data_IF_031127922423
#
_entry.id   IF_031127922423
#
_cell.length_a   1.000
_cell.length_b   1.000
_cell.length_c   1.000
_cell.angle_alpha   90.00
_cell.angle_beta   90.00
_cell.angle_gamma   90.00
#
_symmetry.space_group_name_H-M   'P 1'
#
loop_
_entity.id
_entity.type
_entity.pdbx_description
1 polymer ?
#
# COMPACT_ATOMS: atom_id res chain seq x y z
N UNK A 1 -6.13 39.47 0.85
CA UNK A 1 -6.63 37.77 0.43
C UNK A 1 -7.02 36.97 1.10
N UNK A 2 -7.91 36.34 1.42
CA UNK A 2 -8.59 35.95 2.44
C UNK A 2 -8.43 34.50 2.42
N UNK A 3 -8.48 33.28 3.40
CA UNK A 3 -8.21 32.02 3.35
C UNK A 3 -8.64 31.27 2.15
N UNK A 4 -10.01 31.70 1.81
CA UNK A 4 -10.55 30.65 0.96
C UNK A 4 -10.04 31.01 -0.17
N UNK A 5 -10.00 32.75 -0.68
CA UNK A 5 -9.43 32.97 -1.93
C UNK A 5 -8.05 32.29 -1.90
N UNK A 6 -7.30 32.10 -0.90
CA UNK A 6 -5.91 32.05 -1.09
C UNK A 6 -5.98 29.97 -1.55
N UNK A 7 -7.13 29.64 -0.90
CA UNK A 7 -7.51 27.65 -1.25
C UNK A 7 -7.60 28.00 -2.89
N UNK A 8 -8.94 29.03 -3.14
CA UNK A 8 -9.25 28.95 -4.86
C UNK A 8 -7.46 29.02 -5.69
N UNK A 9 -7.15 29.95 -5.55
CA UNK A 9 -5.27 30.44 -6.08
C UNK A 9 -5.39 29.02 -6.26
N UNK A 10 -4.44 28.39 -5.89
CA UNK A 10 -4.09 27.04 -5.65
C UNK A 10 -4.64 26.21 -6.23
N UNK A 11 -6.23 25.68 -5.88
CA UNK A 11 -6.41 24.80 -6.83
C UNK A 11 -6.64 25.31 -8.21
N UNK A 12 -7.21 26.47 -8.61
CA UNK A 12 -7.94 27.07 -10.19
C UNK A 12 -6.62 27.63 -10.79
N UNK A 13 -5.37 27.76 -10.30
CA UNK A 13 -4.35 28.17 -11.11
C UNK A 13 -2.70 27.89 -11.23
N UNK A 14 -2.00 27.85 -12.13
CA UNK A 14 -0.27 27.41 -11.77
C UNK A 14 0.07 28.77 -12.06
N UNK A 15 -0.18 29.57 -11.28
CA UNK A 15 0.46 30.75 -11.60
C UNK A 15 1.64 31.31 -10.12
N UNK A 16 2.68 31.03 -10.70
CA UNK A 16 3.73 30.66 -9.52
C UNK A 16 4.47 31.96 -9.06
N UNK A 17 3.67 33.25 -8.97
CA UNK A 17 4.55 34.59 -8.54
C UNK A 17 3.85 34.75 -6.88
N UNK A 18 2.79 34.24 -6.63
CA UNK A 18 1.97 34.51 -5.44
C UNK A 18 2.17 33.99 -3.94
N UNK A 19 3.69 32.68 -4.15
CA UNK A 19 3.99 31.75 -2.75
C UNK A 19 4.09 32.80 -1.81
N UNK A 20 5.03 33.90 -1.68
CA UNK A 20 5.13 34.57 -0.55
C UNK A 20 3.80 35.64 0.28
N UNK A 21 2.80 35.29 -0.86
CA UNK A 21 1.36 36.46 -0.11
C UNK A 21 0.57 35.05 0.05
N UNK A 22 0.32 33.86 -0.71
CA UNK A 22 -0.13 32.61 -0.13
C UNK A 22 0.59 32.11 1.37
N UNK A 23 1.86 32.01 1.81
CA UNK A 23 2.90 31.57 2.64
C UNK A 23 2.21 32.39 4.21
N UNK A 24 1.96 33.60 3.71
CA UNK A 24 1.66 34.67 5.31
C UNK A 24 0.24 34.35 5.60
N UNK A 25 -0.56 34.29 4.36
CA UNK A 25 -2.21 33.68 4.63
C UNK A 25 -2.04 32.27 5.68
N UNK A 26 -1.50 30.91 5.36
CA UNK A 26 -1.44 29.93 5.56
C UNK A 26 -0.75 30.18 7.09
N UNK A 27 0.46 30.45 7.63
CA UNK A 27 1.32 30.71 8.30
C UNK A 27 0.74 31.19 9.29
N UNK A 28 -0.27 32.61 9.38
CA UNK A 28 -0.97 33.29 10.27
C UNK A 28 -1.87 32.24 10.55
N UNK A 29 -2.79 31.42 9.78
CA UNK A 29 -4.02 31.18 9.55
C UNK A 29 -3.40 30.07 10.63
N UNK A 30 -2.23 29.17 10.50
CA UNK A 30 -1.38 28.08 11.57
C UNK A 30 -0.99 28.53 13.15
N UNK A 31 -0.70 30.28 13.36
CA UNK A 31 -0.76 30.76 14.39
C UNK A 31 -2.35 30.91 15.52
N UNK A 32 -3.49 31.34 14.70
CA UNK A 32 -4.90 30.90 15.21
C UNK A 32 -5.47 29.87 15.55
N UNK A 33 -4.88 28.46 15.12
CA UNK A 33 -5.39 27.32 15.14
C UNK A 33 -5.36 26.91 16.26
N UNK A 34 -6.01 26.21 17.50
CA UNK A 34 -5.98 25.18 18.64
C UNK A 34 -4.78 24.34 17.96
N UNK A 35 -4.05 24.14 19.15
CA UNK A 35 -2.99 22.78 19.06
C UNK A 35 -3.61 21.53 18.67
N UNK A 36 -4.83 21.39 18.97
CA UNK A 36 -5.69 20.27 18.80
C UNK A 36 -6.22 20.42 17.62
N UNK A 37 -6.40 21.26 16.90
CA UNK A 37 -6.98 20.91 15.06
C UNK A 37 -6.15 20.68 14.09
N UNK A 38 -5.93 19.25 14.58
CA UNK A 38 -4.84 18.77 13.53
C UNK A 38 -5.45 18.19 12.07
N UNK A 39 -6.32 18.13 11.49
CA UNK A 39 -7.05 18.19 10.33
C UNK A 39 -6.79 19.80 9.86
N UNK A 40 -7.25 20.81 10.13
CA UNK A 40 -6.99 22.00 9.71
C UNK A 40 -5.28 22.36 9.87
N UNK A 41 -4.45 22.09 10.54
CA UNK A 41 -3.14 22.73 10.77
C UNK A 41 -2.40 21.70 9.73
N UNK A 42 -3.01 20.41 9.38
CA UNK A 42 -2.58 19.20 8.46
C UNK A 42 -2.38 19.98 7.00
N UNK A 43 -3.64 20.27 6.67
CA UNK A 43 -4.72 21.03 5.86
C UNK A 43 -3.40 22.33 5.23
N UNK A 44 -2.96 23.23 6.40
CA UNK A 44 -2.41 24.45 6.10
C UNK A 44 -0.93 23.96 5.53
N UNK A 45 -0.38 22.95 6.15
CA UNK A 45 0.74 22.31 5.62
C UNK A 45 1.17 22.08 4.27
N UNK A 46 0.02 21.45 3.97
CA UNK A 46 -0.50 20.60 2.85
C UNK A 46 -0.56 21.96 1.34
N UNK A 47 -1.62 22.70 1.80
CA UNK A 47 -1.51 24.18 0.85
C UNK A 47 -0.14 25.04 0.74
N UNK A 48 0.42 25.48 1.84
CA UNK A 48 2.21 25.75 2.07
C UNK A 48 2.40 24.43 1.25
N UNK A 49 2.63 23.44 1.37
CA UNK A 49 3.85 22.18 0.38
C UNK A 49 3.25 22.38 -1.31
N UNK A 50 1.94 22.53 -1.40
CA UNK A 50 1.61 22.33 -2.80
C UNK A 50 1.87 23.57 -3.49
N UNK A 51 1.86 25.25 -2.79
CA UNK A 51 1.98 26.20 -3.13
C UNK A 51 3.49 25.93 -3.98
N UNK A 52 4.42 25.95 -2.76
CA UNK A 52 6.06 25.92 -2.93
C UNK A 52 6.40 24.94 -4.04
N UNK A 53 5.90 23.86 -4.20
CA UNK A 53 6.07 22.88 -5.20
C UNK A 53 5.05 23.30 -6.29
N UNK A 54 4.74 23.75 -6.65
CA UNK A 54 4.22 24.48 -7.89
C UNK A 54 5.42 25.66 -8.21
N UNK A 55 5.33 26.73 -6.93
CA UNK A 55 6.20 27.86 -7.38
C UNK A 55 7.64 27.09 -7.67
N UNK A 56 8.21 26.25 -7.10
CA UNK A 56 9.53 25.65 -7.88
C UNK A 56 9.41 25.26 -8.64
N UNK A 57 10.41 25.22 -10.21
CA UNK A 57 10.40 24.01 -10.95
C UNK A 57 11.48 23.39 -10.95
N UNK A 58 12.50 23.03 -9.68
CA UNK A 58 13.80 22.02 -10.42
C UNK A 58 13.98 21.25 -9.07
N UNK A 59 13.91 21.67 -7.74
CA UNK A 59 13.98 20.58 -6.99
C UNK A 59 13.55 20.43 -5.70
N UNK A 60 12.94 19.32 -4.70
CA UNK A 60 12.79 19.02 -3.34
C UNK A 60 13.71 19.71 -2.34
N UNK A 61 13.25 21.14 -2.37
CA UNK A 61 14.12 21.68 -1.12
C UNK A 61 13.89 20.97 0.35
N UNK A 62 14.40 21.01 1.00
CA UNK A 62 14.21 20.83 2.63
C UNK A 62 13.13 21.46 3.25
N UNK A 63 12.60 22.62 3.16
CA UNK A 63 11.12 22.89 3.10
C UNK A 63 9.80 22.36 2.99
N UNK A 64 10.14 21.88 1.83
CA UNK A 64 9.55 20.89 1.02
C UNK A 64 8.87 19.54 1.92
N UNK A 65 10.14 19.50 2.24
CA UNK A 65 10.17 18.32 2.90
C UNK A 65 10.24 18.45 4.29
N UNK A 66 9.85 19.75 4.92
CA UNK A 66 9.11 20.02 6.21
C UNK A 66 8.28 20.11 6.18
N UNK A 67 7.62 20.98 4.89
CA UNK A 67 5.87 20.92 5.43
C UNK A 67 5.09 19.90 4.85
N UNK A 68 5.94 18.63 3.85
CA UNK A 68 5.49 17.44 4.10
C UNK A 68 5.37 16.64 5.15
N UNK A 69 6.69 16.68 6.18
CA UNK A 69 6.61 15.72 7.46
C UNK A 69 5.80 16.87 8.73
N UNK A 70 5.08 17.69 8.48
CA UNK A 70 4.77 18.33 9.52
C UNK A 70 3.57 18.39 8.98
N UNK A 71 2.96 18.19 8.02
CA UNK A 71 1.57 17.69 7.43
C UNK A 71 1.18 16.08 7.87
N UNK A 72 2.01 15.41 7.48
CA UNK A 72 1.82 14.25 7.55
C UNK A 72 1.87 13.63 8.88
N UNK A 73 2.29 14.27 9.87
CA UNK A 73 2.27 14.52 11.70
C UNK A 73 0.97 14.69 12.10
N UNK A 74 0.75 15.85 11.50
CA UNK A 74 -0.51 16.26 11.96
C UNK A 74 -1.81 15.76 11.50
N UNK A 75 -1.61 14.84 10.50
CA UNK A 75 -2.94 14.03 9.95
C UNK A 75 -2.47 12.62 10.91
N UNK A 76 -1.17 12.43 11.26
CA UNK A 76 -1.47 11.01 11.91
C UNK A 76 -2.20 11.04 13.36
N UNK A 77 -1.70 12.42 14.05
CA UNK A 77 -2.31 12.84 15.37
C UNK A 77 -3.78 12.91 14.84
N UNK A 78 -4.02 13.10 14.08
CA UNK A 78 -5.95 13.35 13.95
C UNK A 78 -6.45 12.01 13.72
N UNK A 79 -5.23 10.60 13.40
CA UNK A 79 -5.61 9.54 13.31
C UNK A 79 -6.08 8.88 14.40
N UNK A 80 -4.64 9.42 15.14
CA UNK A 80 -4.48 8.79 16.66
C UNK A 80 -5.59 9.43 17.44
N UNK A 81 -6.24 10.29 17.08
CA UNK A 81 -7.26 10.82 18.15
C UNK A 81 -8.43 10.14 17.81
N UNK A 82 -9.10 10.35 16.49
CA UNK A 82 -10.06 9.01 15.85
C UNK A 82 -9.88 7.32 16.60
N UNK A 83 -8.81 7.21 16.72
CA UNK A 83 -8.99 5.62 17.33
C UNK A 83 -8.83 6.21 18.78
N UNK A 84 -8.48 6.99 19.53
CA UNK A 84 -8.11 6.56 21.18
C UNK A 84 -9.70 7.09 21.37
N UNK A 85 -10.26 8.13 20.93
CA UNK A 85 -11.74 8.87 20.55
C UNK A 85 -12.84 8.36 20.44
N UNK A 86 -12.60 6.87 19.59
CA UNK A 86 -13.60 6.58 18.83
C UNK A 86 -15.34 6.37 19.03
N UNK A 87 -15.58 6.29 20.41
CA UNK A 87 -16.95 6.87 20.81
C UNK A 87 -17.24 8.01 20.69
N UNK A 88 -16.69 9.41 20.29
CA UNK A 88 -17.42 10.50 19.92
C UNK A 88 -17.73 10.76 18.60
N UNK A 89 -17.38 10.31 17.89
CA UNK A 89 -17.06 10.31 16.31
C UNK A 89 -17.78 9.12 15.39
N UNK A 90 -18.43 10.12 14.48
CA UNK A 90 -19.48 9.04 13.68
C UNK A 90 -18.31 7.88 12.30
N UNK A 91 -18.46 6.87 11.87
CA UNK A 91 -17.93 6.45 11.60
C UNK A 91 -17.90 6.89 9.98
N UNK A 92 -18.98 8.01 9.62
CA UNK A 92 -19.13 8.54 7.92
C UNK A 92 -18.11 9.71 8.30
N UNK A 93 -17.92 10.48 9.53
CA UNK A 93 -16.71 11.47 9.67
C UNK A 93 -15.44 11.45 9.79
N UNK A 94 -14.96 10.21 9.89
CA UNK A 94 -13.84 8.97 10.65
C UNK A 94 -13.58 8.95 8.55
N UNK A 95 -14.59 8.33 8.07
CA UNK A 95 -14.28 7.85 6.59
C UNK A 95 -14.23 9.14 6.21
N UNK A 96 -14.63 10.26 6.17
CA UNK A 96 -14.64 11.60 5.31
C UNK A 96 -13.37 12.38 5.12
N UNK A 97 -12.77 12.26 6.74
CA UNK A 97 -11.52 12.79 7.03
C UNK A 97 -9.98 11.65 6.08
N UNK A 98 -10.67 10.06 5.98
CA UNK A 98 -9.39 9.43 5.06
C UNK A 98 -9.63 9.57 3.54
N UNK A 99 -11.00 10.21 3.33
CA UNK A 99 -11.20 10.56 1.66
C UNK A 99 -10.27 11.77 1.34
N UNK A 100 -10.01 12.70 2.50
CA UNK A 100 -9.90 14.13 2.32
C UNK A 100 -8.18 13.65 2.41
N UNK A 101 -7.64 12.82 2.98
CA UNK A 101 -6.29 12.72 3.30
C UNK A 101 -5.92 12.20 1.66
N UNK A 102 -6.85 11.06 1.48
CA UNK A 102 -6.23 10.53 0.21
C UNK A 102 -6.33 11.65 -0.90
N UNK A 103 -6.79 12.20 -0.88
CA UNK A 103 -7.12 13.30 -2.49
C UNK A 103 -5.82 14.41 -1.70
N UNK A 104 -5.61 14.71 -0.73
CA UNK A 104 -4.41 15.43 -0.55
C UNK A 104 -2.93 14.52 -1.12
N UNK A 105 -2.75 13.45 -0.48
CA UNK A 105 -1.50 12.96 -1.21
C UNK A 105 -1.62 12.13 -2.72
N UNK A 106 -2.85 11.89 -3.33
CA UNK A 106 -3.18 11.59 -4.24
C UNK A 106 -2.76 12.81 -5.19
N UNK A 107 -3.04 13.96 -4.67
CA UNK A 107 -2.45 15.42 -5.08
C UNK A 107 -1.25 15.47 -5.24
N UNK A 108 -0.81 15.40 -4.25
CA UNK A 108 1.03 15.42 -4.05
C UNK A 108 1.35 14.52 -5.13
N UNK A 109 1.31 12.86 -4.76
CA UNK A 109 1.36 12.14 -6.09
C UNK A 109 1.59 12.45 -7.28
N UNK A 110 0.52 13.30 -7.99
CA UNK A 110 0.79 13.37 -9.59
C UNK A 110 1.31 15.17 -9.53
N UNK A 111 1.72 15.81 -8.47
CA UNK A 111 2.82 16.89 -8.46
C UNK A 111 4.21 16.53 -8.35
N UNK A 112 4.70 15.50 -7.68
CA UNK A 112 6.17 14.66 -7.42
C UNK A 112 6.01 14.09 -8.90
N UNK A 113 5.27 13.67 -9.26
CA UNK A 113 5.19 12.35 -10.42
C UNK A 113 5.33 13.97 -11.90
N UNK A 114 5.42 14.69 -12.07
CA UNK A 114 5.20 15.84 -13.12
C UNK A 114 6.59 15.98 -12.94
N UNK A 115 7.57 16.02 -11.60
CA UNK A 115 8.40 16.76 -11.32
C UNK A 115 9.64 15.75 -11.39
N UNK A 116 9.14 14.33 -12.05
CA UNK A 116 10.37 12.91 -11.74
C UNK A 116 10.96 12.84 -10.13
N UNK A 117 10.23 13.46 -9.12
CA UNK A 117 10.35 13.31 -7.64
C UNK A 117 10.17 11.85 -7.39
N UNK A 118 10.78 11.00 -7.75
CA UNK A 118 10.63 9.14 -7.86
C UNK A 118 10.51 9.12 -6.04
N UNK A 119 10.81 9.60 -5.21
CA UNK A 119 11.16 8.66 -3.64
C UNK A 119 9.43 9.66 -3.06
N UNK A 120 9.60 11.07 -2.76
CA UNK A 120 8.49 11.81 -2.38
C UNK A 120 7.21 11.07 -3.22
N UNK A 121 7.19 11.24 -4.57
CA UNK A 121 5.97 10.09 -5.18
C UNK A 121 5.66 9.34 -4.79
N UNK A 122 6.73 8.20 -4.47
CA UNK A 122 6.37 6.95 -3.76
C UNK A 122 5.91 6.90 -2.47
N UNK A 123 6.40 7.53 -1.32
CA UNK A 123 6.10 7.83 0.04
C UNK A 123 4.13 8.66 -0.14
N UNK A 124 3.83 9.23 -1.27
CA UNK A 124 2.90 9.97 -1.18
C UNK A 124 1.98 9.06 -1.71
N UNK A 125 2.34 8.09 -2.83
CA UNK A 125 1.36 7.20 -3.14
C UNK A 125 1.05 6.27 -1.64
N UNK A 126 2.20 5.23 -0.91
CA UNK A 126 1.89 4.68 -0.05
C UNK A 126 0.96 5.06 0.74
N UNK A 127 1.06 6.48 1.44
CA UNK A 127 0.04 6.79 2.26
C UNK A 127 -1.12 7.20 1.83
N UNK A 128 -1.40 7.41 0.26
CA UNK A 128 -2.64 7.59 -0.14
C UNK A 128 -3.10 6.30 -0.05
N UNK A 129 -2.21 5.11 -0.22
CA UNK A 129 -3.14 3.73 -0.49
C UNK A 129 -3.66 3.44 1.35
N UNK A 130 -2.37 3.48 1.85
CA UNK A 130 -3.01 3.62 3.48
C UNK A 130 -4.43 4.17 4.08
N UNK A 131 -4.76 5.56 3.21
CA UNK A 131 -5.72 6.25 3.67
C UNK A 131 -7.16 5.34 3.14
N UNK A 132 -6.72 5.38 1.82
CA UNK A 132 -7.85 4.80 1.03
C UNK A 132 -8.59 3.24 2.03
N UNK A 133 -7.06 2.52 2.18
CA UNK A 133 -7.62 0.73 3.15
C UNK A 133 -8.52 1.54 4.34
N UNK A 134 -8.08 2.25 4.90
CA UNK A 134 -8.29 2.64 6.04
C UNK A 134 -10.18 2.87 5.91
N UNK A 135 -10.17 3.96 4.85
CA UNK A 135 -11.56 4.53 5.04
C UNK A 135 -12.52 3.46 4.39
N UNK A 136 -12.73 2.06 3.58
CA UNK A 136 -13.02 1.06 3.75
C UNK A 136 -13.46 0.08 5.04
N UNK A 137 -12.60 0.46 5.91
CA UNK A 137 -13.16 -0.26 6.72
C UNK A 137 -14.23 0.44 7.55
N UNK A 138 -14.60 1.79 7.74
CA UNK A 138 -15.17 2.70 8.50
C UNK A 138 -16.50 2.66 7.15
N UNK A 139 -16.53 2.46 6.04
CA UNK A 139 -17.65 2.24 5.01
C UNK A 139 -18.51 0.74 5.02
N UNK A 140 -17.33 0.07 6.22
CA UNK A 140 -18.41 -1.66 6.05
C UNK A 140 -17.78 -2.06 5.04
N UNK A 141 -16.88 -1.44 4.00
CA UNK A 141 -16.57 -2.52 2.57
C UNK A 141 -15.62 -3.83 2.74
N UNK A 142 -15.38 -4.72 3.94
CA UNK A 142 -14.86 -5.12 4.20
C UNK A 142 -13.89 -6.27 3.14
N UNK A 143 -14.54 -6.76 2.40
CA UNK A 143 -13.74 -7.26 0.73
C UNK A 143 -12.56 -6.44 0.43
N UNK A 144 -12.59 -4.85 -0.10
CA UNK A 144 -12.10 -4.00 -0.47
C UNK A 144 -10.73 -3.49 0.61
N UNK A 145 -11.41 -3.43 2.06
CA UNK A 145 -10.15 -3.30 2.96
C UNK A 145 -9.10 -4.75 3.04
N UNK A 146 -9.39 -5.76 3.10
CA UNK A 146 -8.73 -7.15 2.47
C UNK A 146 -8.14 -7.24 1.59
N UNK A 147 -8.66 -6.69 0.42
CA UNK A 147 -8.27 -7.12 -0.79
C UNK A 147 -6.70 -5.92 -0.49
N UNK A 148 -6.43 -4.93 -0.11
CA UNK A 148 -5.83 -3.90 0.26
C UNK A 148 -4.87 -4.21 1.20
N UNK A 149 -5.36 -4.84 2.05
CA UNK A 149 -4.43 -5.23 3.26
C UNK A 149 -3.33 -6.43 2.43
N UNK A 150 -3.99 -7.18 2.01
CA UNK A 150 -3.03 -8.59 0.61
C UNK A 150 -2.27 -7.68 0.52
N UNK A 151 -2.60 -6.88 -0.32
CA UNK A 151 -1.87 -5.82 -1.45
C UNK A 151 -0.61 -5.09 -0.58
N UNK A 152 -0.97 -4.98 0.51
CA UNK A 152 0.27 -3.92 1.66
C UNK A 152 1.18 -5.00 2.05
N UNK A 153 0.31 -6.25 2.74
CA UNK A 153 1.33 -7.41 3.32
C UNK A 153 2.61 -7.69 1.95
N UNK A 154 2.06 -8.12 0.89
CA UNK A 154 2.71 -9.04 -0.10
C UNK A 154 3.81 -8.08 -1.07
N UNK A 155 3.03 -7.19 -1.81
CA UNK A 155 3.84 -6.51 -2.34
C UNK A 155 4.25 -4.78 -1.98
N UNK A 156 3.67 -4.02 -1.14
CA UNK A 156 3.49 -3.06 -0.75
C UNK A 156 2.72 -2.16 -1.31
N UNK A 157 1.19 -2.16 -2.20
CA UNK A 157 0.59 -1.70 -2.70
C UNK A 157 1.27 -1.83 -4.29
N UNK A 158 2.25 -2.93 -4.47
CA UNK A 158 2.89 -3.06 -6.17
C UNK A 158 4.24 -1.99 -5.73
N UNK A 159 4.90 -1.13 -5.10
CA UNK A 159 5.97 -0.76 -4.63
C UNK A 159 7.27 -2.04 -5.02
N UNK A 160 6.91 -2.99 -4.09
CA UNK A 160 8.24 -3.92 -3.74
C UNK A 160 8.26 -5.06 -4.74
N UNK A 161 8.86 -5.60 -5.79
CA UNK A 161 8.67 -6.94 -6.36
C UNK A 161 9.79 -7.92 -5.51
N UNK A 162 10.46 -7.48 -4.83
CA UNK A 162 11.01 -8.32 -3.61
C UNK A 162 10.28 -9.06 -2.68
N UNK A 163 9.48 -7.99 -2.06
CA UNK A 163 8.39 -9.00 -1.07
C UNK A 163 7.72 -9.42 -2.24
N UNK A 164 7.34 -8.87 -3.05
CA UNK A 164 6.38 -10.11 -3.70
C UNK A 164 7.36 -11.61 -3.94
N UNK A 165 8.34 -11.49 -4.41
CA UNK A 165 8.95 -12.93 -4.35
C UNK A 165 9.27 -13.61 -3.08
N UNK A 166 9.50 -12.70 -1.89
CA UNK A 166 9.64 -12.67 -0.71
C UNK A 166 7.73 -14.15 -0.46
N UNK A 167 6.81 -13.73 -0.88
CA UNK A 167 5.86 -13.93 -0.62
C UNK A 167 5.60 -15.36 -1.15
N UNK A 168 5.64 -15.18 -2.42
CA UNK A 168 5.99 -17.01 -3.41
C UNK A 168 6.21 -17.97 -2.67
N UNK A 169 8.00 -17.36 -2.29
CA UNK A 169 8.43 -18.27 -1.35
C UNK A 169 7.77 -19.15 -0.43
N UNK A 170 7.54 -17.97 0.36
CA UNK A 170 6.47 -18.53 1.61
C UNK A 170 5.40 -18.91 1.40
N UNK A 171 4.57 -18.31 0.41
CA UNK A 171 3.47 -19.65 0.39
C UNK A 171 3.82 -20.96 -0.36
N UNK A 172 4.54 -21.05 -0.91
CA UNK A 172 5.28 -22.24 -1.44
C UNK A 172 6.26 -23.14 -0.50
N UNK A 173 6.83 -22.61 0.47
CA UNK A 173 6.62 -23.19 1.87
C UNK A 173 5.51 -23.64 2.48
N UNK A 174 4.74 -23.04 2.94
CA UNK A 174 3.20 -23.68 3.50
C UNK A 174 2.69 -24.21 2.52
N UNK A 175 2.69 -24.58 1.12
CA UNK A 175 2.07 -25.18 0.55
C UNK A 175 3.00 -26.39 0.72
N UNK A 176 4.17 -26.96 0.39
CA UNK A 176 4.80 -27.72 0.67
C UNK A 176 4.88 -28.58 2.24
N UNK A 177 4.39 -27.72 3.02
CA UNK A 177 4.10 -28.15 4.48
C UNK A 177 2.74 -28.51 4.44
N UNK A 178 1.78 -28.25 3.54
CA UNK A 178 0.36 -29.13 3.48
C UNK A 178 0.69 -30.16 2.82
N UNK A 179 1.42 -30.50 1.72
CA UNK A 179 1.66 -31.57 1.14
C UNK A 179 2.45 -32.69 1.79
N UNK A 180 3.04 -32.58 3.01
CA UNK A 180 3.94 -33.25 3.37
C UNK A 180 2.83 -34.02 4.77
N UNK A 181 2.35 -33.06 5.32
CA UNK A 181 1.02 -33.31 6.28
C UNK A 181 -0.10 -34.16 5.57
N UNK A 182 -0.54 -33.81 4.69
CA UNK A 182 -1.04 -35.10 3.19
C UNK A 182 -0.39 -36.19 2.84
N UNK A 183 0.45 -36.42 3.11
CA UNK A 183 0.93 -37.32 2.85
C UNK A 183 1.52 -38.48 4.33
N UNK A 184 1.38 -37.62 5.36
CA UNK A 184 1.84 -38.64 6.79
C UNK A 184 1.06 -39.32 6.95
N UNK A 185 -0.49 -39.47 6.79
CA UNK A 185 -0.81 -40.82 6.84
C UNK A 185 -1.45 -41.88 5.61
N UNK A 186 -1.09 -41.14 4.77
CA UNK A 186 -0.78 -42.28 3.51
C UNK A 186 -0.33 -43.40 3.69
N UNK A 187 -0.83 -44.54 3.09
CA UNK A 187 -0.36 -45.68 2.70
C UNK A 187 1.12 -45.85 1.69
N UNK A 188 2.46 -45.94 2.31
CA UNK A 188 3.62 -45.73 1.61
C UNK A 188 3.26 -45.69 -0.11
N UNK A 189 2.62 -46.99 -0.72
CA UNK A 189 2.22 -47.61 -2.14
C UNK A 189 1.62 -46.03 -2.95
N UNK A 190 0.69 -45.19 -2.11
CA UNK A 190 0.35 -43.95 -2.59
C UNK A 190 0.87 -42.65 -2.21
N UNK A 191 2.05 -42.74 -1.06
CA UNK A 191 2.77 -41.51 -0.88
C UNK A 191 3.15 -40.82 -2.55
N UNK A 192 3.30 -39.59 -2.71
CA UNK A 192 3.85 -38.55 -3.09
C UNK A 192 5.25 -38.28 -2.75
N UNK A 193 5.89 -38.65 -1.94
CA UNK A 193 7.56 -38.52 -1.33
C UNK A 193 7.24 -40.00 -0.47
N UNK A 194 8.21 -40.85 -1.52
CA UNK A 194 8.26 -42.48 -0.54
C UNK A 194 9.48 -42.45 1.01
N UNK A 195 8.91 -42.67 1.75
CA UNK A 195 9.71 -42.64 3.35
C UNK A 195 10.57 -43.58 3.56
N UNK A 196 10.72 -44.57 2.63
CA UNK A 196 12.02 -45.35 1.96
C UNK A 196 13.22 -44.86 1.59
N UNK A 197 13.19 -43.25 0.88
CA UNK A 197 13.85 -42.84 0.10
C UNK A 197 13.71 -41.34 -0.21
N UNK A 198 12.89 -40.82 -0.02
CA UNK A 198 12.52 -39.33 -0.65
C UNK A 198 12.94 -38.81 0.72
N UNK A 199 13.07 -37.04 0.22
CA UNK A 199 13.93 -36.36 0.98
C UNK A 199 12.42 -35.08 1.80
N UNK A 200 12.90 -35.04 2.79
CA UNK A 200 11.94 -33.91 3.05
C UNK A 200 11.81 -32.52 2.37
N UNK A 201 12.96 -32.19 1.79
CA UNK A 201 13.17 -31.16 0.75
C UNK A 201 12.03 -31.78 -0.63
N UNK A 202 12.05 -32.56 -1.05
CA UNK A 202 11.20 -32.75 -2.08
C UNK A 202 9.65 -32.25 -2.58
N UNK A 203 8.97 -32.13 -1.18
CA UNK A 203 7.98 -31.35 -0.80
C UNK A 203 7.94 -30.24 -1.51
N UNK A 204 8.95 -29.48 -0.95
CA UNK A 204 8.93 -28.09 -1.39
C UNK A 204 9.95 -27.95 -2.90
N UNK A 205 10.59 -28.92 -3.45
CA UNK A 205 10.67 -28.69 -4.78
C UNK A 205 9.73 -29.04 -5.20
N UNK A 206 8.81 -30.00 -5.30
CA UNK A 206 7.10 -29.93 -5.79
C UNK A 206 7.17 -28.98 -6.17
N UNK A 207 6.52 -27.93 -4.61
CA UNK A 207 5.82 -26.94 -4.96
C UNK A 207 6.25 -25.65 -5.35
N UNK A 208 7.61 -25.91 -5.36
CA UNK A 208 8.05 -24.41 -6.27
C UNK A 208 7.96 -25.01 -7.74
N UNK A 209 8.11 -26.35 -8.29
CA UNK A 209 8.31 -26.27 -9.56
C UNK A 209 6.40 -26.25 -10.43
N UNK A 210 5.95 -26.91 -9.11
CA UNK A 210 4.31 -26.79 -9.31
C UNK A 210 4.02 -25.32 -9.32
N UNK A 211 4.14 -24.17 -8.81
CA UNK A 211 4.15 -22.80 -8.21
C UNK A 211 5.00 -22.55 -9.83
N UNK A 212 5.48 -22.75 -10.35
CA UNK A 212 6.47 -22.14 -11.53
C UNK A 212 5.80 -22.59 -12.44
N UNK A 213 5.18 -23.74 -12.59
CA UNK A 213 4.05 -24.70 -14.07
C UNK A 213 5.65 -25.27 -14.61
N UNK A 214 6.90 -25.45 -14.26
CA UNK A 214 7.77 -26.39 -14.40
C UNK A 214 7.27 -27.98 -14.66
N UNK A 215 6.69 -28.07 -13.98
CA UNK A 215 6.22 -29.81 -13.14
C UNK A 215 7.47 -30.51 -13.99
N UNK A 216 8.36 -31.42 -13.58
CA UNK A 216 9.69 -32.34 -14.01
C UNK A 216 8.91 -33.64 -14.11
N UNK A 217 7.71 -33.92 -13.81
CA UNK A 217 6.59 -35.28 -13.47
C UNK A 217 7.64 -36.44 -12.33
N UNK A 218 8.26 -35.73 -11.81
CA UNK A 218 9.31 -36.41 -10.69
C UNK A 218 8.45 -37.46 -9.87
N UNK A 219 7.45 -36.04 -9.39
CA UNK A 219 6.48 -36.22 -8.27
C UNK A 219 5.26 -36.00 -8.49
N UNK A 220 4.08 -36.64 -8.37
CA UNK A 220 2.68 -36.33 -8.69
C UNK A 220 1.62 -37.09 -7.28
N UNK A 221 0.77 -36.32 -7.60
CA UNK A 221 -0.45 -36.66 -6.00
C UNK A 221 -1.38 -37.45 -6.46
N UNK A 222 -1.19 -38.63 -5.78
CA UNK A 222 -1.97 -40.03 -6.11
C UNK A 222 -3.54 -39.68 -4.97
N UNK A 223 -3.17 -39.11 -4.33
CA UNK A 223 -4.17 -38.39 -3.47
C UNK A 223 -5.39 -37.54 -3.85
N UNK A 224 -6.71 -37.88 -3.86
CA UNK A 224 -7.91 -36.74 -4.08
C UNK A 224 -7.51 -35.74 -3.11
N UNK A 225 -7.03 -35.82 -2.50
CA UNK A 225 -6.52 -34.14 -1.45
C UNK A 225 -5.62 -33.62 -1.80
N UNK A 226 -3.98 -34.28 -2.26
CA UNK A 226 -2.90 -34.12 -3.08
C UNK A 226 -3.45 -33.23 -4.11
N UNK A 227 -4.38 -33.83 -4.99
CA UNK A 227 -4.30 -33.60 -6.11
C UNK A 227 -5.18 -32.21 -6.68
N UNK A 228 -6.35 -31.84 -5.30
CA UNK A 228 -6.83 -30.80 -5.17
C UNK A 228 -5.97 -29.91 -4.53
N UNK A 229 -5.37 -30.01 -3.96
CA UNK A 229 -3.98 -28.69 -3.32
C UNK A 229 -2.91 -28.67 -4.75
N UNK A 230 -2.21 -29.48 -5.39
CA UNK A 230 -1.83 -28.80 -6.26
C UNK A 230 -2.95 -28.08 -7.71
N UNK A 231 -4.24 -28.54 -7.47
CA UNK A 231 -4.59 -27.74 -8.42
C UNK A 231 -5.03 -26.23 -8.04
N UNK A 232 -5.04 -26.21 -6.96
CA UNK A 232 -4.96 -24.59 -6.07
C UNK A 232 -3.69 -24.15 -6.27
N UNK A 233 -2.77 -24.50 -6.25
CA UNK A 233 -1.59 -23.94 -5.71
C UNK A 233 -1.38 -23.70 -7.42
N UNK A 234 -1.19 -24.59 -8.58
CA UNK A 234 -1.17 -24.32 -10.16
C UNK A 234 -2.10 -22.86 -10.59
N UNK A 235 -3.33 -22.41 -10.10
CA UNK A 235 -4.35 -21.82 -9.73
C UNK A 235 -3.39 -20.09 -9.45
N UNK A 236 -2.75 -20.52 -8.06
CA UNK A 236 -2.21 -19.41 -7.47
C UNK A 236 -1.30 -19.04 -8.15
N UNK A 237 -0.52 -20.18 -8.77
CA UNK A 237 0.49 -19.40 -9.33
C UNK A 237 0.66 -18.65 -10.65
N UNK A 238 -0.41 -18.65 -11.70
CA UNK A 238 -0.71 -18.11 -12.65
C UNK A 238 -1.13 -16.49 -11.77
N UNK A 239 -1.99 -16.33 -11.15
CA UNK A 239 -2.16 -15.06 -10.58
C UNK A 239 -1.45 -14.61 -10.01
N UNK A 240 0.06 -14.98 -9.76
CA UNK A 240 1.15 -14.89 -8.44
C UNK A 240 1.83 -14.04 -9.31
N UNK A 241 2.07 -14.97 -10.80
CA UNK A 241 2.96 -14.60 -11.76
C UNK A 241 2.11 -13.38 -13.05
N UNK A 242 1.10 -13.68 -12.74
CA UNK A 242 0.23 -12.09 -13.72
C UNK A 242 0.70 -10.54 -12.46
N UNK A 243 0.57 -10.82 -11.16
CA UNK A 243 0.89 -9.67 -10.37
C UNK A 243 2.65 -9.13 -10.46
N UNK A 244 3.32 -10.51 -10.52
CA UNK A 244 4.70 -10.30 -10.86
C UNK A 244 5.46 -9.37 -11.90
N UNK A 245 4.39 -10.11 -13.47
CA UNK A 245 4.21 -9.04 -14.40
C UNK A 245 4.06 -7.26 -14.35
N UNK A 246 2.88 -7.14 -13.88
CA UNK A 246 2.48 -5.84 -13.60
C UNK A 246 3.50 -5.10 -12.61
N UNK A 247 4.04 -5.67 -11.60
CA UNK A 247 4.63 -5.16 -10.14
C UNK A 247 6.39 -4.40 -11.43
N UNK A 248 6.77 -5.28 -12.74
CA UNK A 248 8.02 -5.26 -13.56
C UNK A 248 7.61 -4.21 -14.13
N UNK A 249 6.49 -4.23 -14.75
CA UNK A 249 5.80 -3.07 -15.99
C UNK A 249 5.58 -2.01 -15.25
N UNK A 250 5.36 -1.39 -13.80
CA UNK A 250 5.26 -0.26 -13.22
C UNK A 250 6.47 0.48 -12.98
N UNK A 251 7.65 -0.96 -13.13
CA UNK A 251 8.91 0.06 -12.82
C UNK A 251 9.79 -0.27 -14.16
N UNK A 252 9.68 -0.54 -15.03
CA UNK A 252 10.33 -0.49 -16.25
C UNK A 252 9.40 0.89 -17.13
#
# INVERSE_FOLDING_TARGET
MDFKEAINIIEQRGDFNQYAKLRTVFEDKLQELDRSDYTERGLCYYYLLVSLLKAHLVYDTEECREFYTRMDIEFQKQEEKYKEERARFSGMEIADFYHLMERCYSSLEIIYEKKDFAESRKKSYERKMIFRKNAYWFEKKYGSWLEYELLQLTCLYGDSFVRWGITALAFSFVVAFLYFLIDLPVAEQHKMVSGLGGHWFDYIYFSIITLTSLGFGDFVPMTLAGKILTSIEAFFGFVMLGIFITLIQKKI
#
